data_IF_261652016935
#
_entry.id   IF_261652016935
#
_cell.length_a   1.000
_cell.length_b   1.000
_cell.length_c   1.000
_cell.angle_alpha   90.00
_cell.angle_beta   90.00
_cell.angle_gamma   90.00
#
_symmetry.space_group_name_H-M   'P 1'
#
loop_
_entity.id
_entity.type
_entity.pdbx_description
1 polymer ?
#
# COMPACT_ATOMS: atom_id res chain seq x y z
N UNK A 1 14.30 -11.04 4.95
CA UNK A 1 13.05 -11.14 4.13
C UNK A 1 13.37 -9.97 3.11
N UNK A 2 12.35 -9.35 2.60
CA UNK A 2 12.75 -8.65 1.14
C UNK A 2 12.04 -7.17 1.72
N UNK A 3 12.95 -6.04 1.41
CA UNK A 3 12.26 -4.81 1.90
C UNK A 3 10.57 -4.25 1.53
N UNK A 4 10.88 -4.48 0.10
CA UNK A 4 9.65 -3.98 -0.57
C UNK A 4 8.37 -4.80 -0.60
N UNK A 5 8.69 -5.92 0.49
CA UNK A 5 7.42 -6.66 1.04
C UNK A 5 6.72 -5.91 2.25
N UNK A 6 7.95 -5.28 2.94
CA UNK A 6 7.59 -4.86 4.54
C UNK A 6 7.52 -3.24 4.66
N UNK A 7 7.19 -2.64 3.53
CA UNK A 7 7.84 -1.13 3.41
C UNK A 7 6.52 -0.79 2.75
N UNK A 8 5.74 0.08 2.87
CA UNK A 8 4.41 0.74 2.13
C UNK A 8 4.93 1.75 2.23
N UNK A 9 5.25 3.03 1.08
CA UNK A 9 5.52 4.15 1.09
C UNK A 9 4.92 5.17 0.12
N UNK A 10 4.72 6.68 0.33
CA UNK A 10 4.97 7.69 -0.82
C UNK A 10 5.47 8.37 -0.02
N UNK A 11 5.34 9.96 -0.59
CA UNK A 11 6.25 11.12 -0.50
C UNK A 11 5.44 11.31 0.61
N UNK A 12 4.49 11.05 1.56
CA UNK A 12 4.02 11.78 2.67
C UNK A 12 4.31 10.97 4.13
N UNK A 13 4.43 9.47 3.52
CA UNK A 13 4.66 8.45 4.83
C UNK A 13 5.24 7.53 4.77
N UNK A 14 5.26 6.55 5.72
CA UNK A 14 5.25 5.18 5.26
C UNK A 14 5.03 4.00 6.60
N UNK A 15 4.11 2.45 5.57
CA UNK A 15 3.88 1.88 6.82
C UNK A 15 4.94 0.89 6.66
N UNK A 16 5.00 0.31 7.78
CA UNK A 16 6.20 -0.67 8.18
C UNK A 16 5.90 -2.33 8.92
N UNK A 17 6.45 -3.31 8.12
CA UNK A 17 6.33 -4.70 8.82
C UNK A 17 6.42 -4.35 10.78
N UNK A 18 5.65 -4.90 11.21
CA UNK A 18 5.43 -4.56 12.97
C UNK A 18 6.50 -5.04 13.51
N UNK A 19 7.09 -5.70 13.18
CA UNK A 19 8.50 -6.71 13.74
C UNK A 19 10.07 -6.03 13.56
N UNK A 20 9.86 -4.57 12.76
CA UNK A 20 11.29 -3.98 12.59
C UNK A 20 11.13 -3.18 14.01
N UNK A 21 12.47 -3.17 14.54
CA UNK A 21 12.99 -2.51 15.97
C UNK A 21 12.96 -1.10 15.59
N UNK A 22 12.83 0.03 16.64
CA UNK A 22 13.54 1.60 16.62
C UNK A 22 14.10 2.21 15.81
N UNK A 23 15.47 1.50 15.69
CA UNK A 23 16.59 1.38 14.76
C UNK A 23 16.40 1.25 13.16
N UNK A 24 16.12 0.15 12.89
CA UNK A 24 14.97 0.27 11.56
C UNK A 24 14.35 1.28 10.97
N UNK A 25 13.28 1.50 12.06
CA UNK A 25 12.09 2.46 11.55
C UNK A 25 12.47 4.09 11.41
N UNK A 26 13.64 4.87 12.69
CA UNK A 26 14.69 5.38 12.29
C UNK A 26 15.22 5.68 11.12
N UNK A 27 16.21 4.48 11.12
CA UNK A 27 16.87 4.44 9.47
C UNK A 27 15.64 4.25 8.11
N UNK A 28 15.04 4.02 8.48
CA UNK A 28 14.03 4.03 7.05
C UNK A 28 13.37 5.38 6.64
N UNK A 29 12.88 6.14 8.43
CA UNK A 29 12.63 7.65 7.98
C UNK A 29 13.14 8.45 7.33
N UNK A 30 14.78 8.63 8.21
CA UNK A 30 15.78 8.81 7.71
C UNK A 30 15.90 9.18 6.01
N UNK A 31 16.27 7.71 5.30
CA UNK A 31 16.33 7.39 4.09
C UNK A 31 15.15 7.85 3.41
N UNK A 32 13.89 8.03 3.63
CA UNK A 32 13.05 8.29 2.88
C UNK A 32 12.20 9.72 2.95
N UNK A 33 12.98 10.15 4.11
CA UNK A 33 12.62 11.90 4.67
C UNK A 33 11.30 12.14 4.99
N UNK A 34 10.66 10.99 5.52
CA UNK A 34 9.05 10.69 5.61
C UNK A 34 8.92 10.07 7.03
N UNK A 35 7.84 10.42 7.82
CA UNK A 35 7.36 9.56 9.18
C UNK A 35 7.07 8.12 8.94
N UNK A 36 7.18 7.48 9.59
CA UNK A 36 7.08 6.17 9.46
C UNK A 36 6.27 5.59 11.23
N UNK A 37 5.56 4.91 10.56
CA UNK A 37 4.62 4.18 11.47
C UNK A 37 4.72 2.23 11.04
N UNK A 38 4.67 1.60 12.56
CA UNK A 38 4.30 0.00 12.07
C UNK A 38 2.87 -0.25 12.04
N UNK A 39 2.84 -1.42 11.48
CA UNK A 39 0.74 -1.74 10.85
C UNK A 39 1.34 -3.10 10.19
N UNK A 40 -0.07 -3.33 10.01
CA UNK A 40 -0.61 -4.65 9.26
C UNK A 40 -1.87 -4.18 8.81
N UNK A 41 -1.79 -4.82 7.52
CA UNK A 41 -2.87 -4.92 6.37
C UNK A 41 -3.99 -5.84 6.69
N UNK A 42 -4.94 -6.33 6.76
CA UNK A 42 -6.02 -7.66 7.24
C UNK A 42 -5.04 -8.51 7.82
N UNK A 43 -4.23 -8.03 8.93
CA UNK A 43 -3.16 -8.80 9.73
C UNK A 43 -2.19 -9.19 9.08
N UNK A 44 -1.77 -9.10 7.67
CA UNK A 44 -0.62 -9.47 7.41
C UNK A 44 0.28 -8.14 7.43
N UNK A 45 1.51 -8.82 7.83
CA UNK A 45 2.86 -8.50 8.54
C UNK A 45 3.69 -7.26 6.89
N UNK A 46 3.65 -8.25 6.32
CA UNK A 46 4.31 -7.65 4.90
C UNK A 46 3.20 -6.58 3.97
N UNK A 47 3.29 -6.01 4.49
CA UNK A 47 2.24 -4.98 4.01
C UNK A 47 2.70 -4.03 2.64
N UNK A 48 3.81 -4.23 1.88
CA UNK A 48 4.14 -3.93 0.73
C UNK A 48 3.55 -4.71 -0.05
N UNK A 49 3.45 -5.70 0.16
CA UNK A 49 3.10 -7.38 -0.38
C UNK A 49 1.15 -7.03 -0.97
N UNK A 50 0.54 -6.09 -0.12
CA UNK A 50 -0.82 -6.52 0.11
C UNK A 50 -1.36 -5.11 -0.01
N UNK A 51 -0.54 -4.17 -0.30
CA UNK A 51 -0.86 -2.82 -0.34
C UNK A 51 0.00 -1.62 -1.56
N UNK A 52 -0.81 -0.91 -2.04
CA UNK A 52 0.32 -0.04 -3.14
C UNK A 52 -0.28 1.38 -2.54
N UNK A 53 0.64 2.49 -2.35
CA UNK A 53 0.79 3.36 -2.33
C UNK A 53 1.17 4.60 -3.36
N UNK A 54 -0.12 5.61 -3.77
CA UNK A 54 0.65 6.08 -4.15
C UNK A 54 0.69 7.78 -3.57
N UNK A 55 1.08 9.33 -4.22
CA UNK A 55 0.72 10.39 -3.61
C UNK A 55 -1.04 11.17 -3.77
N UNK A 56 -1.99 10.47 -4.18
CA UNK A 56 -3.22 10.34 -4.96
C UNK A 56 -4.78 9.55 -4.19
N UNK A 57 -3.40 7.82 -4.09
CA UNK A 57 -4.51 6.95 -3.15
C UNK A 57 -3.68 5.77 -2.66
N UNK A 58 -4.54 5.28 -1.90
CA UNK A 58 -3.88 3.94 -1.70
C UNK A 58 -4.81 2.51 -1.62
N UNK A 59 -4.27 1.87 -2.36
CA UNK A 59 -5.31 0.14 -2.63
C UNK A 59 -4.58 -0.55 -1.36
N UNK A 60 -5.70 -1.51 -1.15
CA UNK A 60 -5.13 -2.55 -0.31
C UNK A 60 -6.01 -3.56 -0.19
N UNK A 61 -5.67 -4.90 0.73
CA UNK A 61 -5.83 -6.09 0.76
C UNK A 61 -7.70 -5.71 1.05
N UNK A 62 -8.48 -7.16 0.83
CA UNK A 62 -10.20 -6.36 0.48
C UNK A 62 -10.90 -7.07 2.19
N UNK A 63 -9.85 -7.46 3.01
CA UNK A 63 -10.20 -7.36 4.33
C UNK A 63 -9.56 -6.88 5.20
N UNK A 64 -8.83 -5.87 4.71
CA UNK A 64 -8.23 -4.42 5.83
C UNK A 64 -9.08 -3.88 6.51
N UNK A 65 -8.71 -4.04 8.00
CA UNK A 65 -10.16 -3.69 8.92
C UNK A 65 -9.93 -2.41 8.97
N UNK A 66 -11.09 -1.55 9.39
CA UNK A 66 -11.57 -0.21 9.58
C UNK A 66 -10.40 0.42 10.27
N UNK A 67 -9.69 0.17 11.31
CA UNK A 67 -8.46 0.65 12.25
C UNK A 67 -7.18 0.75 11.47
N UNK A 68 -7.02 -0.56 10.52
CA UNK A 68 -5.87 -0.69 9.82
C UNK A 68 -5.61 0.41 8.70
N UNK A 69 -6.93 0.38 7.87
CA UNK A 69 -7.49 1.53 6.78
C UNK A 69 -6.90 2.80 7.20
N UNK A 70 -7.71 3.74 8.55
CA UNK A 70 -7.39 4.50 9.21
C UNK A 70 -5.89 5.02 9.75
N UNK A 71 -5.09 3.95 9.97
CA UNK A 71 -3.89 3.77 10.07
C UNK A 71 -2.99 4.38 9.02
N UNK A 72 -3.30 3.74 7.70
CA UNK A 72 -2.77 3.61 6.36
C UNK A 72 -3.03 5.01 6.20
N UNK A 73 -4.26 5.56 5.88
CA UNK A 73 -4.99 6.92 5.60
C UNK A 73 -4.33 8.01 6.17
N UNK A 74 -3.77 8.03 7.69
CA UNK A 74 -3.64 9.00 8.60
C UNK A 74 -1.87 8.73 8.44
N UNK A 75 -0.81 7.79 8.22
CA UNK A 75 0.63 7.89 8.02
C UNK A 75 0.99 8.15 6.31
N UNK A 76 -0.40 7.70 5.13
CA UNK A 76 0.20 8.55 3.83
C UNK A 76 -0.97 9.47 3.41
N UNK A 77 -1.71 10.20 4.02
CA UNK A 77 -1.84 11.28 4.10
C UNK A 77 -2.67 11.07 3.32
N UNK A 78 -3.72 10.33 2.32
CA UNK A 78 -4.47 10.16 1.23
C UNK A 78 -5.26 8.69 1.33
N UNK A 79 -6.16 9.09 0.79
CA UNK A 79 -7.64 8.29 0.97
C UNK A 79 -6.99 6.40 0.40
N UNK A 80 -7.97 5.92 1.31
CA UNK A 80 -7.64 3.94 1.36
C UNK A 80 -8.15 3.41 0.56
N UNK A 81 -8.83 2.54 -0.05
CA UNK A 81 -9.43 1.89 -0.68
C UNK A 81 -9.15 0.36 -0.67
N UNK A 82 -10.01 -0.38 -0.78
CA UNK A 82 -10.04 -1.70 -0.79
C UNK A 82 -10.36 -2.30 -1.90
N UNK A 83 -9.26 -3.19 -2.77
CA UNK A 83 -9.23 -3.76 -4.25
C UNK A 83 -9.41 -5.03 -3.93
N UNK A 84 -9.01 -5.71 -5.39
CA UNK A 84 -8.19 -7.12 -5.74
C UNK A 84 -7.70 -6.66 -7.09
N UNK A 85 -6.65 -7.52 -7.74
CA UNK A 85 -5.97 -7.39 -8.72
C UNK A 85 -5.72 -8.88 -9.59
N UNK A 86 -5.76 -9.18 -10.47
CA UNK A 86 -5.10 -10.55 -11.21
C UNK A 86 -6.12 -11.18 -11.08
N UNK A 87 -7.64 -11.36 -11.35
CA UNK A 87 -8.71 -11.81 -10.75
C UNK A 87 -9.17 -12.64 -9.58
N UNK A 88 -9.08 -11.46 -8.62
CA UNK A 88 -9.40 -11.63 -6.96
C UNK A 88 -8.33 -11.64 -6.68
N UNK A 89 -6.70 -11.54 -6.63
CA UNK A 89 -5.92 -11.72 -5.81
C UNK A 89 -5.67 -10.93 -5.38
N UNK A 90 -5.72 -11.08 -4.06
CA UNK A 90 -5.72 -9.96 -2.75
C UNK A 90 -4.23 -9.49 -2.30
N UNK A 91 -3.28 -9.96 -2.92
CA UNK A 91 -2.03 -9.49 -2.87
C UNK A 91 -1.54 -8.22 -3.98
N UNK A 92 -2.35 -7.45 -3.69
CA UNK A 92 -2.21 -6.15 -4.52
C UNK A 92 -1.15 -5.66 -4.68
N UNK A 93 0.16 -5.53 -3.89
CA UNK A 93 1.65 -4.71 -3.70
C UNK A 93 2.10 -6.26 -5.14
N UNK A 94 1.70 -7.36 -4.86
CA UNK A 94 2.31 -7.81 -5.81
C UNK A 94 1.71 -8.57 -7.44
N UNK A 95 0.74 -7.34 -7.36
CA UNK A 95 -0.19 -7.44 -8.96
C UNK A 95 0.30 -6.46 -9.72
N UNK A 96 0.61 -5.46 -9.07
CA UNK A 96 0.86 -4.05 -9.85
C UNK A 96 2.27 -2.96 -9.22
N UNK A 97 2.23 -2.17 -10.11
CA UNK A 97 3.53 -1.25 -9.75
C UNK A 97 2.21 0.73 -10.12
N UNK A 98 2.64 1.74 -8.74
CA UNK A 98 2.00 2.77 -9.32
C UNK A 98 2.40 3.48 -9.03
N UNK A 99 2.22 5.01 -9.48
CA UNK A 99 2.64 6.59 -9.10
C UNK A 99 1.29 7.34 -9.11
N UNK A 100 1.68 8.23 -8.94
CA UNK A 100 0.77 9.48 -9.05
C UNK A 100 0.48 9.75 -10.53
N UNK A 101 1.16 9.16 -11.54
CA UNK A 101 0.87 9.52 -12.88
C UNK A 101 0.26 8.07 -13.37
N UNK A 102 0.21 7.10 -12.88
CA UNK A 102 -0.53 5.94 -14.17
C UNK A 102 0.13 4.60 -12.78
N UNK A 103 -0.52 3.33 -13.26
CA UNK A 103 -0.13 2.07 -12.81
C UNK A 103 0.24 0.94 -13.83
N UNK A 104 1.06 0.01 -13.39
CA UNK A 104 1.30 -1.29 -14.23
C UNK A 104 0.63 -1.89 -13.56
N UNK A 105 -0.15 -2.75 -14.27
CA UNK A 105 -0.88 -4.09 -13.33
C UNK A 105 -1.08 -5.37 -14.14
N UNK A 106 -0.81 -6.61 -13.70
CA UNK A 106 -0.80 -8.04 -13.95
C UNK A 106 -1.91 -7.99 -15.34
N UNK A 107 -1.49 -8.55 -16.16
CA UNK A 107 -2.32 -8.88 -17.54
C UNK A 107 -3.93 -9.76 -17.75
N UNK A 108 -3.86 -9.90 -16.55
CA UNK A 108 -5.09 -10.96 -15.69
C UNK A 108 -6.05 -9.79 -14.96
N UNK A 109 -6.24 -8.81 -14.84
CA UNK A 109 -6.48 -8.08 -14.01
C UNK A 109 -7.55 -7.72 -14.88
N UNK A 110 -8.76 -7.47 -14.36
CA UNK A 110 -10.34 -7.70 -15.06
C UNK A 110 -10.66 -5.95 -15.14
N UNK A 111 -11.60 -6.09 -15.92
CA UNK A 111 -12.26 -4.46 -16.46
C UNK A 111 -12.72 -3.68 -15.21
N UNK A 112 -13.53 -4.56 -13.93
CA UNK A 112 -13.86 -4.39 -12.99
C UNK A 112 -12.72 -3.77 -12.00
N UNK A 113 -12.14 -4.79 -11.56
CA UNK A 113 -10.58 -4.50 -10.93
C UNK A 113 -9.78 -2.71 -11.63
N UNK A 114 -9.81 -3.01 -12.62
CA UNK A 114 -9.29 -1.88 -13.18
C UNK A 114 -9.73 -0.87 -12.82
N UNK A 115 -11.46 -0.44 -12.83
CA UNK A 115 -12.01 0.64 -12.83
C UNK A 115 -11.72 1.23 -11.43
N UNK A 116 -11.72 -0.01 -10.33
CA UNK A 116 -11.60 0.19 -8.81
C UNK A 116 -10.12 0.65 -8.56
N UNK A 117 -9.09 0.18 -9.52
CA UNK A 117 -7.86 0.58 -9.41
C UNK A 117 -7.42 2.05 -10.39
N UNK A 118 -7.93 2.39 -10.92
CA UNK A 118 -8.36 4.05 -11.58
C UNK A 118 -8.56 4.84 -10.20
N UNK A 119 -10.12 4.90 -9.87
CA UNK A 119 -10.78 5.33 -9.52
C UNK A 119 -9.88 5.36 -7.60
N UNK A 120 -9.70 4.62 -7.10
CA UNK A 120 -8.49 4.59 -5.88
C UNK A 120 -7.72 5.20 -5.82
N UNK A 121 -6.88 5.15 -6.91
CA UNK A 121 -5.23 5.88 -7.07
C UNK A 121 -5.77 7.32 -7.71
N UNK A 122 -7.11 7.61 -7.84
CA UNK A 122 -7.07 8.97 -8.56
C UNK A 122 -6.28 9.38 -10.09
N UNK A 123 -6.09 8.68 -10.78
CA UNK A 123 -5.99 8.53 -12.18
C UNK A 123 -6.74 8.89 -13.64
N UNK A 124 -7.97 9.65 -13.12
CA UNK A 124 -8.54 10.41 -14.13
C UNK A 124 -8.67 11.97 -13.76
#
# INVERSE_FOLDING_TARGET
SAVGNNVLCNDYGAVVHPGYDDEAVSFIGEVLGVGVVRGTVAGIKTVGSVAVATNKGVLCHPHARPGEMEVLKSALQVPVVITTANYGAAQVGACMVANSHGAVVGSRTTPIELGRIEEGLGLF
#
